data_IF_438098222263
#
_entry.id   IF_438098222263
#
_cell.length_a   1.000
_cell.length_b   1.000
_cell.length_c   1.000
_cell.angle_alpha   90.00
_cell.angle_beta   90.00
_cell.angle_gamma   90.00
#
_symmetry.space_group_name_H-M   'P 1'
#
loop_
_entity.id
_entity.type
_entity.pdbx_description
1 polymer ?
#
# COMPACT_ATOMS: atom_id res chain seq x y z
N UNK A 1 -22.80 -25.61 -10.85
CA UNK A 1 -22.02 -24.44 -11.07
C UNK A 1 -21.46 -23.57 -9.77
N UNK A 2 -20.29 -24.38 -9.28
CA UNK A 2 -19.79 -24.52 -7.80
C UNK A 2 -18.82 -23.50 -7.61
N UNK A 3 -19.46 -22.40 -6.14
CA UNK A 3 -18.71 -21.64 -5.57
C UNK A 3 -17.70 -21.61 -4.69
N UNK A 4 -16.97 -23.72 -5.11
CA UNK A 4 -15.99 -24.39 -4.29
C UNK A 4 -14.69 -23.36 -3.89
N UNK A 5 -14.13 -22.29 -4.87
CA UNK A 5 -12.70 -21.74 -5.24
C UNK A 5 -12.22 -20.93 -4.16
N UNK A 6 -13.17 -20.46 -3.64
CA UNK A 6 -12.98 -19.57 -2.50
C UNK A 6 -13.26 -19.73 -1.18
N UNK A 7 -13.29 -20.90 -0.58
CA UNK A 7 -13.37 -21.46 0.91
C UNK A 7 -12.16 -21.76 1.33
N UNK A 8 -11.70 -22.95 0.15
CA UNK A 8 -10.11 -23.54 -0.10
C UNK A 8 -9.31 -22.63 -0.01
N UNK A 9 -9.11 -21.08 -0.73
CA UNK A 9 -7.96 -20.37 -0.49
C UNK A 9 -8.10 -19.37 0.57
N UNK A 10 -8.98 -19.23 1.25
CA UNK A 10 -9.11 -18.85 2.68
C UNK A 10 -8.50 -19.57 3.69
N UNK A 11 -8.55 -20.81 3.54
CA UNK A 11 -8.61 -21.92 4.48
C UNK A 11 -7.26 -22.44 4.32
N UNK A 12 -6.08 -22.61 3.35
CA UNK A 12 -4.74 -22.69 3.32
C UNK A 12 -4.61 -20.99 3.47
N UNK A 13 -4.75 -20.04 3.69
CA UNK A 13 -4.42 -18.30 4.21
C UNK A 13 -4.11 -18.64 5.18
N UNK A 14 -4.97 -19.47 6.21
CA UNK A 14 -5.41 -19.32 7.46
C UNK A 14 -3.99 -20.07 7.76
N UNK A 15 -4.16 -21.70 7.28
CA UNK A 15 -2.59 -22.39 7.68
C UNK A 15 -1.85 -21.69 7.52
N UNK A 16 -1.08 -21.43 6.21
CA UNK A 16 0.04 -20.43 6.39
C UNK A 16 0.26 -19.59 7.44
N UNK A 17 -0.68 -18.85 8.28
CA UNK A 17 -0.65 -17.91 9.40
C UNK A 17 -0.14 -18.45 10.29
N UNK A 18 -1.13 -19.69 10.64
CA UNK A 18 -0.76 -20.70 11.82
C UNK A 18 0.74 -21.51 11.49
N UNK A 19 1.13 -21.83 10.78
CA UNK A 19 2.32 -22.21 10.66
C UNK A 19 3.37 -21.17 10.54
N UNK A 20 3.31 -20.08 10.52
CA UNK A 20 4.25 -18.81 10.14
C UNK A 20 4.31 -18.43 11.75
N UNK A 21 3.52 -18.69 12.73
CA UNK A 21 3.25 -17.98 14.09
C UNK A 21 3.75 -19.12 15.05
N UNK A 22 3.87 -20.14 14.59
CA UNK A 22 4.34 -22.09 15.21
C UNK A 22 6.07 -21.64 14.40
N UNK A 23 6.53 -20.87 13.81
CA UNK A 23 7.71 -21.12 13.16
C UNK A 23 8.01 -22.24 12.15
N UNK A 24 6.78 -22.43 11.60
CA UNK A 24 7.09 -23.29 10.63
C UNK A 24 7.34 -23.27 9.84
N UNK A 25 8.13 -22.20 8.98
CA UNK A 25 8.18 -21.93 8.14
C UNK A 25 7.87 -22.43 6.92
N UNK A 26 8.67 -23.61 6.51
CA UNK A 26 8.65 -24.14 5.22
C UNK A 26 7.12 -24.62 4.82
N UNK A 27 6.40 -24.90 6.02
CA UNK A 27 4.74 -25.15 5.74
C UNK A 27 4.00 -23.65 5.40
N UNK A 28 4.36 -23.07 5.84
CA UNK A 28 4.31 -21.90 5.87
C UNK A 28 4.17 -21.14 4.31
N UNK A 29 5.61 -21.33 4.15
CA UNK A 29 6.07 -21.15 2.50
C UNK A 29 5.30 -22.19 1.21
N UNK A 30 5.23 -23.29 1.12
CA UNK A 30 4.57 -24.72 1.06
C UNK A 30 3.03 -23.86 0.62
N UNK A 31 1.71 -23.73 1.87
CA UNK A 31 0.89 -22.73 1.45
C UNK A 31 0.44 -21.63 0.45
N UNK A 32 1.69 -20.72 1.14
CA UNK A 32 1.92 -19.50 0.09
C UNK A 32 2.58 -19.67 -1.26
N UNK A 33 2.77 -20.58 -1.78
CA UNK A 33 3.36 -21.44 -3.27
C UNK A 33 1.81 -21.77 -3.82
N UNK A 34 1.20 -22.32 -3.01
CA UNK A 34 -0.32 -22.82 -3.33
C UNK A 34 -0.89 -21.66 -3.72
N UNK A 35 -1.20 -20.94 -2.74
CA UNK A 35 -2.31 -20.11 -2.80
C UNK A 35 -1.69 -19.24 -3.99
N UNK A 36 -0.64 -18.93 -4.40
CA UNK A 36 0.10 -17.78 -5.71
C UNK A 36 -0.28 -19.23 -6.89
N UNK A 37 -0.38 -19.95 -6.97
CA UNK A 37 -0.38 -21.04 -8.15
C UNK A 37 -2.00 -20.73 -8.83
N UNK A 38 -2.91 -20.51 -7.67
CA UNK A 38 -4.27 -20.06 -7.78
C UNK A 38 -4.66 -18.90 -7.72
N UNK A 39 -3.66 -18.36 -7.95
CA UNK A 39 -4.01 -16.60 -8.43
C UNK A 39 -4.24 -15.62 -7.04
N UNK A 40 -3.98 -16.24 -5.93
CA UNK A 40 -4.17 -15.46 -4.78
C UNK A 40 -3.01 -14.88 -3.88
N UNK A 41 -2.78 -14.23 -4.10
CA UNK A 41 -1.63 -13.13 -3.70
C UNK A 41 -2.00 -12.83 -2.48
N UNK A 42 -1.17 -13.26 -1.07
CA UNK A 42 -1.09 -13.01 0.30
C UNK A 42 -0.42 -11.89 0.14
N UNK A 43 -0.99 -10.49 1.33
CA UNK A 43 -0.50 -9.79 1.95
C UNK A 43 1.26 -9.96 2.10
N UNK A 44 2.39 -9.73 2.01
CA UNK A 44 3.57 -9.90 2.45
C UNK A 44 3.21 -9.25 3.93
N UNK A 45 3.51 -9.93 5.06
CA UNK A 45 3.83 -9.22 6.01
C UNK A 45 5.69 -8.99 6.56
N UNK A 46 6.03 -9.73 5.40
CA UNK A 46 8.03 -9.61 5.13
C UNK A 46 8.06 -8.23 4.20
N UNK A 47 8.13 -6.82 4.97
CA UNK A 47 8.32 -5.82 4.58
C UNK A 47 8.03 -4.80 5.38
N UNK A 48 8.65 -3.79 5.67
CA UNK A 48 7.85 -2.52 6.10
C UNK A 48 6.52 -2.66 6.22
N UNK A 49 5.39 -2.42 7.43
CA UNK A 49 4.15 -2.23 7.28
C UNK A 49 4.02 -1.10 5.95
N UNK A 50 3.59 -1.43 4.97
CA UNK A 50 3.26 -0.67 3.77
C UNK A 50 2.40 0.35 4.68
N UNK A 51 2.65 2.16 4.35
CA UNK A 51 1.22 2.52 4.87
C UNK A 51 -0.14 2.38 4.86
N UNK A 52 -0.64 1.32 3.46
CA UNK A 52 -1.84 1.16 3.43
C UNK A 52 -2.67 2.07 2.31
N UNK A 53 -3.90 2.66 3.39
CA UNK A 53 -4.56 3.98 2.59
C UNK A 53 -4.01 5.33 3.83
N UNK A 54 -3.04 5.10 4.91
CA UNK A 54 -2.43 6.12 5.44
C UNK A 54 -1.27 6.96 4.12
N UNK A 55 -1.17 7.96 5.07
CA UNK A 55 -0.29 8.87 3.85
C UNK A 55 1.25 8.67 4.76
N UNK A 56 2.48 7.85 4.39
CA UNK A 56 3.70 8.10 4.42
C UNK A 56 4.19 9.19 5.18
N UNK A 57 5.03 9.15 6.08
CA UNK A 57 5.50 10.63 5.82
C UNK A 57 6.59 11.55 5.21
N UNK A 58 6.92 11.29 4.29
CA UNK A 58 7.37 12.03 3.02
C UNK A 58 5.60 12.10 2.47
N UNK A 59 4.79 11.39 1.94
CA UNK A 59 3.61 11.58 1.62
C UNK A 59 3.19 13.34 2.11
N UNK A 60 2.98 12.70 3.58
CA UNK A 60 2.22 13.80 4.77
C UNK A 60 3.32 15.39 4.36
N UNK A 61 4.47 15.01 4.44
CA UNK A 61 5.17 16.50 4.14
C UNK A 61 4.78 17.28 3.16
N UNK A 62 4.31 16.53 1.73
CA UNK A 62 3.94 16.60 0.11
C UNK A 62 2.48 17.65 0.46
N UNK A 63 1.71 16.11 1.25
CA UNK A 63 0.36 17.09 1.55
C UNK A 63 0.72 18.19 2.12
N UNK A 64 0.99 18.76 3.49
CA UNK A 64 1.12 19.82 3.89
C UNK A 64 1.46 21.15 2.91
N UNK A 65 2.49 21.15 2.08
CA UNK A 65 3.03 21.85 1.14
C UNK A 65 2.18 21.97 -0.45
N UNK A 66 1.30 20.92 -0.32
CA UNK A 66 -0.20 21.22 -0.91
C UNK A 66 -0.83 21.97 -0.53
N UNK A 67 -1.30 21.48 0.47
CA UNK A 67 -2.47 22.77 1.27
C UNK A 67 -1.98 24.17 1.54
N UNK A 68 -0.93 24.07 2.05
CA UNK A 68 0.25 25.66 1.72
C UNK A 68 -0.38 26.14 0.56
N UNK A 69 -0.58 25.72 -0.50
CA UNK A 69 -0.48 26.17 -2.24
C UNK A 69 0.51 26.02 -2.63
N UNK A 70 1.26 25.48 -2.60
CA UNK A 70 2.65 25.51 -3.07
C UNK A 70 2.49 25.18 -4.60
N UNK A 71 3.06 25.07 -5.77
CA UNK A 71 3.64 24.60 -6.61
C UNK A 71 4.72 23.46 -6.75
N UNK A 72 4.35 22.41 -7.69
CA UNK A 72 5.11 20.92 -7.75
C UNK A 72 6.60 21.62 -7.78
N UNK A 73 7.09 22.26 -8.48
CA UNK A 73 8.26 23.54 -8.45
C UNK A 73 8.94 23.53 -6.89
N UNK A 74 8.02 24.48 -6.18
CA UNK A 74 8.16 24.74 -5.25
C UNK A 74 8.80 23.74 -4.37
N UNK A 75 7.83 22.61 -4.19
CA UNK A 75 7.66 21.69 -3.36
C UNK A 75 8.66 20.76 -3.50
N UNK A 76 9.51 20.45 -4.94
CA UNK A 76 10.58 19.83 -5.37
C UNK A 76 12.23 20.43 -4.59
N UNK A 77 11.89 22.12 -5.04
CA UNK A 77 12.79 22.72 -3.97
C UNK A 77 13.14 22.62 -2.68
N UNK A 78 11.79 22.90 -1.88
CA UNK A 78 11.98 22.34 -0.85
C UNK A 78 12.42 21.07 0.01
N UNK A 79 11.98 20.15 -0.56
CA UNK A 79 11.87 18.80 -0.75
C UNK A 79 13.62 17.97 -0.62
N UNK A 80 14.16 18.81 -1.86
CA UNK A 80 15.12 18.64 -2.65
C UNK A 80 14.75 17.14 -3.34
N UNK A 81 13.96 17.36 -4.45
CA UNK A 81 13.45 15.88 -5.04
C UNK A 81 13.22 16.65 -6.37
N UNK A 82 13.45 15.67 -7.58
CA UNK A 82 12.83 16.63 -8.90
C UNK A 82 11.13 16.52 -8.84
N UNK A 83 10.87 17.44 -9.67
CA UNK A 83 9.62 17.67 -9.96
C UNK A 83 8.85 16.49 -10.13
N UNK A 84 9.37 15.76 -11.03
CA UNK A 84 8.50 14.57 -11.58
C UNK A 84 8.18 13.16 -10.55
N UNK A 85 9.51 13.21 -9.29
CA UNK A 85 9.18 12.84 -7.99
C UNK A 85 7.79 13.14 -7.52
N UNK A 86 7.83 14.30 -6.96
CA UNK A 86 6.50 15.24 -6.03
C UNK A 86 5.29 14.89 -6.95
N UNK A 87 5.38 14.90 -8.70
CA UNK A 87 3.82 14.51 -9.21
C UNK A 87 3.56 13.09 -8.83
N UNK A 88 4.19 12.56 -8.46
CA UNK A 88 4.26 11.01 -8.26
C UNK A 88 3.68 11.11 -6.83
N UNK A 89 4.03 11.60 -6.05
CA UNK A 89 3.92 12.14 -4.53
C UNK A 89 2.53 12.31 -4.36
N UNK A 90 1.86 13.34 -5.24
CA UNK A 90 0.78 14.51 -5.13
C UNK A 90 -0.25 12.97 -5.31
N UNK A 91 0.15 12.41 -6.83
CA UNK A 91 -0.89 11.41 -7.12
C UNK A 91 -1.10 10.36 -6.18
N UNK A 92 -0.18 9.79 -5.42
CA UNK A 92 -0.64 8.83 -4.05
C UNK A 92 -0.99 9.77 -2.56
N UNK A 93 -0.60 10.83 -2.83
CA UNK A 93 -1.75 11.52 -2.02
C UNK A 93 -2.97 11.81 -2.03
N UNK A 94 -3.36 12.04 -3.11
CA UNK A 94 -4.63 12.24 -3.72
C UNK A 94 -5.82 11.09 -3.64
N UNK A 95 -4.62 10.04 -4.22
CA UNK A 95 -5.42 8.86 -4.32
C UNK A 95 -5.76 8.39 -2.94
N UNK A 96 -5.12 8.51 -1.80
CA UNK A 96 -4.76 7.94 -0.35
C UNK A 96 -5.97 8.79 0.50
N UNK A 97 -6.01 9.91 0.06
CA UNK A 97 -7.03 10.99 0.84
C UNK A 97 -8.50 11.04 0.12
N UNK A 98 -8.64 10.02 -0.96
CA UNK A 98 -9.40 9.84 -1.58
C UNK A 98 -10.34 11.09 -2.11
N UNK A 99 -9.81 12.02 -3.02
CA UNK A 99 -9.47 13.63 -3.34
C UNK A 99 -9.15 13.51 -4.74
N UNK A 100 -10.49 14.19 -5.71
CA UNK A 100 -10.20 14.14 -6.51
C UNK A 100 -9.55 15.76 -7.15
N UNK A 101 -9.08 16.93 -6.56
CA UNK A 101 -8.22 17.60 -6.67
C UNK A 101 -7.43 18.57 -5.76
N UNK A 102 -6.28 18.91 -5.69
CA UNK A 102 -4.84 19.35 -5.16
C UNK A 102 -6.00 20.88 -4.59
N UNK A 103 -7.06 21.25 -4.80
CA UNK A 103 -7.92 21.89 -3.81
C UNK A 103 -8.51 21.63 -2.92
N UNK A 104 -9.00 20.36 -3.02
CA UNK A 104 -9.65 19.14 -2.00
C UNK A 104 -8.92 18.94 -0.64
N UNK A 105 -7.02 18.81 -0.75
CA UNK A 105 -6.22 18.51 -0.35
C UNK A 105 -6.25 19.47 1.45
N UNK A 106 -6.59 20.71 1.12
CA UNK A 106 -6.46 21.16 1.89
C UNK A 106 -7.97 21.60 2.92
N UNK A 107 -9.00 20.84 2.68
CA UNK A 107 -10.00 20.68 3.33
C UNK A 107 -9.98 19.66 3.79
N UNK A 108 -9.20 18.69 3.78
CA UNK A 108 -8.58 17.31 4.91
C UNK A 108 -7.31 17.56 5.89
#
# INVERSE_FOLDING_TARGET
MTTVDDSGARDLALLAEEFAALGALRDAARCRRVLRGHGVTLPSRRGRRGYGDQLSPRESEVARLVALGHSNRQIAGALFLSTRTVEQHVAKVLRKLKVSSRAEVSRK
#
